data_IF_061459849163
#
_entry.id   IF_061459849163
#
_cell.length_a   1.000
_cell.length_b   1.000
_cell.length_c   1.000
_cell.angle_alpha   90.00
_cell.angle_beta   90.00
_cell.angle_gamma   90.00
#
_symmetry.space_group_name_H-M   'P 1'
#
loop_
_entity.id
_entity.type
_entity.pdbx_description
1 polymer ?
#
# COMPACT_ATOMS: atom_id res chain seq x y z
N UNK A 1 7.55 -21.80 28.36
CA UNK A 1 7.67 -19.64 28.15
C UNK A 1 7.13 -19.78 26.65
N UNK A 2 5.38 -19.35 26.63
CA UNK A 2 4.98 -18.88 25.14
C UNK A 2 5.10 -17.59 25.51
N UNK A 3 6.39 -16.76 24.28
CA UNK A 3 6.32 -15.44 24.03
C UNK A 3 5.31 -14.80 23.41
N UNK A 4 4.25 -14.63 23.94
CA UNK A 4 3.62 -13.74 23.40
C UNK A 4 3.75 -12.74 22.47
N UNK A 5 3.77 -13.04 21.29
CA UNK A 5 3.54 -11.53 20.17
C UNK A 5 2.77 -10.37 20.14
N UNK A 6 3.42 -9.84 21.30
CA UNK A 6 2.71 -8.57 21.48
C UNK A 6 2.65 -7.51 20.51
N UNK A 7 1.47 -8.34 19.25
CA UNK A 7 1.40 -7.17 18.37
C UNK A 7 0.58 -5.65 18.59
N UNK A 8 1.54 -4.85 18.59
CA UNK A 8 1.78 -3.62 18.85
C UNK A 8 0.54 -3.00 17.51
N UNK A 9 -0.99 -2.97 17.93
CA UNK A 9 -1.74 -2.03 17.24
C UNK A 9 -1.71 -0.34 17.19
N UNK A 10 -1.12 0.36 15.91
CA UNK A 10 -0.86 1.63 16.16
C UNK A 10 -2.09 2.13 15.56
N UNK A 11 -1.92 3.26 15.40
CA UNK A 11 -3.21 4.31 14.67
C UNK A 11 -3.23 4.24 13.18
N UNK A 12 -2.16 3.66 13.13
CA UNK A 12 -1.44 3.63 11.10
C UNK A 12 -2.13 2.24 10.64
N UNK A 13 -1.93 1.64 11.91
CA UNK A 13 -2.76 -0.25 11.23
C UNK A 13 -4.14 0.30 11.17
N UNK A 14 -4.99 1.25 11.78
CA UNK A 14 -6.44 1.76 11.39
C UNK A 14 -6.57 2.26 10.05
N UNK A 15 -5.52 2.59 9.51
CA UNK A 15 -5.37 3.38 8.55
C UNK A 15 -5.61 2.02 7.24
N UNK A 16 -5.17 1.20 7.29
CA UNK A 16 -5.32 -0.35 6.68
C UNK A 16 -6.40 -0.54 6.47
N UNK A 17 -7.14 -0.70 7.35
CA UNK A 17 -8.61 -0.95 7.34
C UNK A 17 -9.58 -0.69 6.12
N UNK A 18 -9.95 -1.32 4.93
CA UNK A 18 -10.26 -0.82 3.72
C UNK A 18 -11.54 0.36 4.39
N UNK A 19 -11.33 1.16 3.49
CA UNK A 19 -12.63 2.61 3.58
C UNK A 19 -14.16 1.52 3.64
N UNK A 20 -15.10 1.72 4.57
CA UNK A 20 -15.97 1.74 4.64
C UNK A 20 -16.45 0.31 6.04
N UNK A 21 -15.19 -0.59 6.40
CA UNK A 21 -15.47 -1.07 7.50
C UNK A 21 -15.42 -0.45 8.91
N UNK A 22 -16.36 -0.19 9.23
CA UNK A 22 -16.73 0.28 10.78
C UNK A 22 -16.17 0.00 12.12
N UNK A 23 -14.89 0.40 12.29
CA UNK A 23 -14.26 0.42 13.80
C UNK A 23 -15.33 0.56 15.13
N UNK A 24 -15.42 -0.68 15.47
CA UNK A 24 -16.68 -0.46 17.10
C UNK A 24 -15.73 0.23 17.27
N UNK A 25 -17.12 1.18 17.93
CA UNK A 25 -17.07 2.17 19.60
C UNK A 25 -16.18 2.15 20.39
N UNK A 26 -16.35 0.70 21.03
CA UNK A 26 -15.44 0.22 22.06
C UNK A 26 -13.98 0.11 21.99
N UNK A 27 -13.69 0.07 20.38
CA UNK A 27 -11.96 -0.08 20.17
C UNK A 27 -11.43 0.65 19.96
N UNK A 28 -11.95 1.70 19.52
CA UNK A 28 -11.85 3.51 19.37
C UNK A 28 -11.29 3.84 21.21
N UNK A 29 -12.59 3.37 22.15
CA UNK A 29 -12.51 3.82 23.07
C UNK A 29 -10.79 3.22 23.45
N UNK A 30 -10.69 2.07 23.57
CA UNK A 30 -9.78 0.94 23.92
C UNK A 30 -8.47 1.56 23.50
N UNK A 31 -7.95 2.24 22.29
CA UNK A 31 -6.77 2.71 21.93
C UNK A 31 -6.63 3.96 22.42
N UNK A 32 -7.71 4.78 22.74
CA UNK A 32 -7.13 6.32 22.90
C UNK A 32 -7.10 6.15 24.26
N UNK A 33 -7.86 5.25 25.38
CA UNK A 33 -7.30 5.00 27.10
C UNK A 33 -5.96 3.82 26.57
N UNK A 34 -5.44 3.44 25.66
CA UNK A 34 -4.06 2.73 25.38
C UNK A 34 -3.04 4.18 25.27
N UNK A 35 -3.64 4.85 24.40
CA UNK A 35 -2.43 6.09 24.29
C UNK A 35 -2.34 6.90 25.70
N UNK A 36 -3.35 7.46 26.56
CA UNK A 36 -3.40 7.97 27.56
C UNK A 36 -2.81 7.47 28.60
N UNK A 37 -3.01 6.00 28.40
CA UNK A 37 -1.61 5.21 29.36
C UNK A 37 -0.36 5.09 29.21
N UNK A 38 -0.18 5.16 27.58
CA UNK A 38 1.20 5.19 27.05
C UNK A 38 1.84 6.53 27.26
N UNK A 39 1.15 7.62 27.37
CA UNK A 39 1.69 9.29 27.51
C UNK A 39 2.07 9.19 28.63
N UNK A 40 1.17 8.90 29.49
CA UNK A 40 1.19 8.78 31.72
C UNK A 40 2.50 7.97 31.75
N UNK A 41 2.59 7.01 31.16
CA UNK A 41 4.01 5.86 31.59
C UNK A 41 5.18 6.84 30.77
N UNK A 42 5.40 7.16 29.57
CA UNK A 42 6.61 7.91 29.00
C UNK A 42 6.95 9.42 29.95
N UNK A 43 5.55 10.05 30.86
CA UNK A 43 5.61 11.06 31.25
C UNK A 43 6.29 10.63 32.57
N UNK A 44 5.76 9.79 33.14
CA UNK A 44 6.48 9.07 34.36
C UNK A 44 8.10 8.57 34.51
N UNK A 45 8.23 8.12 33.21
CA UNK A 45 9.95 7.45 32.40
C UNK A 45 10.69 9.00 32.43
N UNK A 46 10.19 10.32 31.94
CA UNK A 46 10.93 11.45 32.15
C UNK A 46 10.92 12.32 33.37
N UNK A 47 10.02 12.35 34.21
CA UNK A 47 9.90 12.52 35.10
C UNK A 47 11.02 11.94 36.18
N UNK A 48 11.07 10.89 36.15
CA UNK A 48 12.10 9.86 36.99
C UNK A 48 13.42 9.76 36.86
N UNK A 49 13.33 10.10 35.43
CA UNK A 49 14.50 9.41 35.03
C UNK A 49 15.78 9.53 35.95
N UNK A 50 15.85 10.53 36.06
CA UNK A 50 17.46 10.51 37.31
C UNK A 50 17.45 9.45 38.69
N UNK A 51 16.34 8.75 38.87
CA UNK A 51 15.91 8.13 39.86
C UNK A 51 16.02 6.45 39.48
N UNK A 52 15.04 6.54 37.89
CA UNK A 52 15.34 5.02 37.55
C UNK A 52 16.33 4.46 36.98
N UNK A 53 17.32 5.76 36.36
CA UNK A 53 18.83 4.83 36.01
C UNK A 53 19.81 3.59 37.33
N UNK A 54 20.03 3.32 36.56
CA UNK A 54 20.89 2.27 37.37
C UNK A 54 21.13 2.74 38.05
N UNK A 55 22.45 4.07 37.85
CA UNK A 55 23.59 4.47 38.75
C UNK A 55 23.22 5.89 39.37
N UNK A 56 21.88 5.69 39.52
CA UNK A 56 21.50 6.80 40.24
C UNK A 56 22.26 7.32 41.83
N UNK A 57 22.61 6.58 42.39
CA UNK A 57 23.11 6.83 43.61
C UNK A 57 24.79 7.73 43.14
N UNK A 58 25.15 6.98 42.26
CA UNK A 58 26.72 7.56 41.66
C UNK A 58 26.88 8.90 40.92
N UNK A 59 25.75 9.07 40.40
CA UNK A 59 25.00 10.44 40.06
C UNK A 59 24.65 11.35 40.58
N UNK A 60 23.95 10.98 41.86
CA UNK A 60 23.57 11.64 43.31
C UNK A 60 24.76 12.62 44.11
N UNK A 61 25.95 11.10 44.33
CA UNK A 61 26.69 12.06 44.85
C UNK A 61 27.79 12.67 44.21
N UNK A 62 27.61 12.65 42.79
CA UNK A 62 28.40 13.30 41.97
C UNK A 62 27.45 14.86 41.96
N UNK A 63 26.57 15.18 42.03
CA UNK A 63 25.53 16.76 42.07
C UNK A 63 25.78 16.84 43.73
N UNK A 64 25.67 15.90 44.54
CA UNK A 64 26.26 16.42 46.01
C UNK A 64 27.26 17.24 46.46
N UNK A 65 28.15 16.54 45.59
CA UNK A 65 29.54 16.97 45.48
C UNK A 65 30.06 18.49 44.64
N UNK A 66 29.16 18.56 43.58
CA UNK A 66 29.01 19.61 43.09
C UNK A 66 28.07 20.47 43.53
N UNK A 67 27.12 20.61 44.75
CA UNK A 67 26.63 21.72 45.17
C UNK A 67 27.47 21.68 46.31
N UNK A 68 27.93 21.06 47.02
CA UNK A 68 28.55 21.45 48.24
C UNK A 68 29.88 22.35 47.78
N UNK A 69 30.92 22.04 46.30
CA UNK A 69 31.34 22.92 45.67
C UNK A 69 30.35 24.17 45.71
N UNK A 70 29.50 24.13 44.90
CA UNK A 70 29.19 25.77 44.88
C UNK A 70 28.87 26.57 45.91
N UNK A 71 28.34 26.04 47.10
CA UNK A 71 27.89 26.68 48.14
C UNK A 71 29.36 27.45 48.96
N UNK A 72 30.22 26.44 48.75
CA UNK A 72 32.12 26.78 49.68
C UNK A 72 31.81 27.87 48.54
N UNK A 73 31.93 28.17 47.92
CA UNK A 73 32.76 29.07 46.49
C UNK A 73 31.53 30.38 46.74
N UNK A 74 30.19 30.14 46.68
CA UNK A 74 29.34 31.17 47.32
C UNK A 74 29.89 31.83 48.85
N UNK A 75 30.11 31.23 49.45
CA UNK A 75 30.65 31.34 51.03
C UNK A 75 29.32 30.99 52.09
N UNK A 76 28.21 30.39 51.84
CA UNK A 76 27.29 29.42 52.02
C UNK A 76 28.20 28.41 53.01
N UNK A 77 27.44 28.03 53.76
CA UNK A 77 27.38 26.45 54.87
C UNK A 77 27.11 25.59 53.69
N UNK A 78 27.55 24.37 53.49
CA UNK A 78 27.73 23.49 52.88
C UNK A 78 26.44 22.46 53.70
N UNK A 79 26.26 22.22 54.66
CA UNK A 79 25.77 21.24 55.62
C UNK A 79 24.03 21.73 55.60
N UNK A 80 23.68 22.89 54.89
CA UNK A 80 22.29 23.68 55.03
C UNK A 80 21.66 22.92 53.66
N UNK A 81 23.16 22.56 52.60
CA UNK A 81 22.46 22.23 51.49
C UNK A 81 21.69 20.17 51.50
N UNK A 82 20.47 20.31 50.76
CA UNK A 82 19.51 19.52 50.80
C UNK A 82 20.81 17.72 50.06
N UNK A 83 21.08 17.09 50.59
CA UNK A 83 21.26 15.95 50.01
C UNK A 83 20.80 15.41 48.82
N UNK A 84 20.94 15.32 47.83
CA UNK A 84 20.48 14.54 46.61
C UNK A 84 20.36 13.05 46.37
N UNK A 85 21.36 12.14 47.24
CA UNK A 85 21.30 10.75 47.69
C UNK A 85 19.99 10.44 48.48
N UNK A 86 20.10 11.34 49.39
CA UNK A 86 18.32 11.12 50.63
C UNK A 86 17.75 11.18 49.37
N UNK A 87 17.34 12.00 48.57
CA UNK A 87 16.11 12.58 47.59
C UNK A 87 15.89 11.44 46.82
N UNK A 88 16.88 11.13 45.63
CA UNK A 88 16.46 9.86 45.38
C UNK A 88 16.41 8.44 45.88
N UNK A 89 16.98 8.22 47.11
CA UNK A 89 16.83 7.36 47.85
C UNK A 89 15.17 7.16 48.20
N UNK A 90 14.97 8.21 48.65
CA UNK A 90 13.38 8.08 48.97
C UNK A 90 12.76 8.23 48.26
N UNK A 91 12.71 8.84 46.79
CA UNK A 91 11.30 8.41 45.69
C UNK A 91 11.65 7.37 44.99
N UNK A 92 13.13 6.70 45.01
CA UNK A 92 13.06 5.75 44.17
C UNK A 92 12.00 4.56 44.50
N UNK A 93 11.99 3.64 45.10
CA UNK A 93 10.67 3.07 45.75
C UNK A 93 9.11 3.47 45.01
N UNK A 94 8.29 4.65 44.92
CA UNK A 94 7.60 5.39 44.85
C UNK A 94 7.32 5.31 43.08
N UNK A 95 8.92 6.09 42.16
CA UNK A 95 8.73 5.60 41.13
C UNK A 95 9.13 4.20 40.35
N UNK A 96 9.35 3.54 40.65
CA UNK A 96 9.55 2.49 40.49
C UNK A 96 7.77 1.68 40.66
N UNK A 97 7.05 1.07 41.69
CA UNK A 97 5.99 1.25 42.04
C UNK A 97 4.77 1.84 40.94
N UNK A 98 5.01 3.70 40.77
CA UNK A 98 4.22 4.09 39.50
C UNK A 98 5.10 3.84 38.12
N UNK A 99 5.76 3.68 37.90
CA UNK A 99 6.15 3.13 36.46
C UNK A 99 5.85 1.42 35.97
N UNK A 100 5.76 0.79 37.02
CA UNK A 100 5.52 -0.81 36.80
C UNK A 100 4.15 -0.14 36.94
N UNK A 101 3.15 -0.04 37.77
CA UNK A 101 1.52 0.73 37.41
C UNK A 101 1.04 1.08 36.46
N UNK A 102 1.52 1.51 35.80
CA UNK A 102 1.18 2.12 34.49
C UNK A 102 1.91 1.70 33.03
N UNK A 103 2.87 0.60 33.07
CA UNK A 103 3.66 -0.52 32.46
C UNK A 103 2.27 -1.37 32.51
N UNK A 104 1.49 -1.94 33.68
CA UNK A 104 0.34 -3.08 33.63
C UNK A 104 -0.70 -2.12 33.16
N UNK A 105 -1.04 -1.30 33.67
CA UNK A 105 -2.22 -0.39 32.31
C UNK A 105 -2.05 -0.10 31.30
N UNK A 106 -1.30 0.06 30.78
CA UNK A 106 -0.41 -0.27 29.33
C UNK A 106 -1.01 -1.90 28.81
N UNK A 107 -0.88 -2.76 29.27
CA UNK A 107 -0.73 -3.84 29.31
C UNK A 107 -2.21 -4.53 29.15
N UNK A 108 -3.08 -3.88 30.19
CA UNK A 108 -4.38 -4.20 30.58
C UNK A 108 -4.91 -3.94 29.30
N UNK A 109 -5.11 -2.39 28.80
CA UNK A 109 -4.95 -1.74 27.69
C UNK A 109 -5.27 -2.69 26.33
N UNK A 110 -3.95 -2.52 25.92
CA UNK A 110 -3.60 -3.79 24.82
C UNK A 110 -4.51 -5.67 24.84
N UNK A 111 -4.67 -5.66 25.94
CA UNK A 111 -5.84 -6.91 25.89
C UNK A 111 -7.10 -6.76 25.74
N UNK A 112 -7.54 -5.75 26.08
CA UNK A 112 -8.92 -5.05 25.76
C UNK A 112 -8.90 -4.69 24.40
N UNK A 113 -8.23 -4.08 23.57
CA UNK A 113 -7.97 -4.12 22.33
C UNK A 113 -7.68 -5.25 21.45
N UNK A 114 -7.32 -6.01 21.91
CA UNK A 114 -6.77 -7.26 21.27
C UNK A 114 -8.72 -7.89 21.34
N UNK A 115 -8.88 -7.70 22.73
CA UNK A 115 -10.83 -9.19 22.62
C UNK A 115 -11.77 -8.72 21.91
N UNK A 116 -11.57 -6.68 22.07
CA UNK A 116 -12.17 -5.88 21.22
C UNK A 116 -12.27 -6.08 19.72
N UNK A 117 -10.99 -6.39 19.15
CA UNK A 117 -10.29 -6.95 17.81
C UNK A 117 -11.53 -8.52 17.53
N UNK A 118 -10.48 -9.10 18.27
CA UNK A 118 -11.53 -10.71 18.02
C UNK A 118 -12.42 -11.04 18.12
N UNK A 119 -13.89 -10.09 19.00
CA UNK A 119 -15.02 -10.05 18.69
C UNK A 119 -15.47 -9.50 17.35
N UNK A 120 -14.74 -8.64 16.73
CA UNK A 120 -15.51 -7.89 15.36
C UNK A 120 -14.60 -8.60 14.25
N UNK A 121 -13.81 -9.55 14.48
CA UNK A 121 -13.11 -10.17 13.21
C UNK A 121 -14.24 -10.68 12.41
N UNK A 122 -14.81 -11.54 12.75
CA UNK A 122 -15.70 -12.41 11.67
C UNK A 122 -16.84 -11.55 11.11
N UNK A 123 -16.97 -10.27 11.74
CA UNK A 123 -17.72 -9.17 10.65
C UNK A 123 -17.34 -8.75 9.83
N UNK A 124 -15.98 -8.06 10.28
CA UNK A 124 -14.98 -7.40 9.37
C UNK A 124 -14.51 -8.12 8.21
N UNK A 125 -14.32 -9.61 8.21
CA UNK A 125 -13.99 -10.51 7.25
C UNK A 125 -14.73 -10.43 6.73
N UNK A 126 -16.46 -10.65 6.85
CA UNK A 126 -17.90 -10.83 5.87
C UNK A 126 -17.62 -9.13 5.06
N UNK A 127 -17.43 -8.62 5.51
CA UNK A 127 -17.97 -7.64 5.18
C UNK A 127 -15.98 -7.28 4.10
N UNK A 128 -15.31 -7.27 4.53
CA UNK A 128 -14.22 -7.21 3.23
C UNK A 128 -14.41 -8.49 2.15
N UNK A 129 -14.66 -9.82 2.60
CA UNK A 129 -15.53 -10.85 1.63
C UNK A 129 -16.38 -10.18 0.63
N UNK A 130 -17.08 -9.27 1.04
CA UNK A 130 -18.66 -8.56 0.05
C UNK A 130 -17.96 -7.63 -0.75
N UNK A 131 -17.14 -6.78 -0.05
CA UNK A 131 -16.31 -5.52 -1.23
C UNK A 131 -15.71 -6.09 -2.10
N UNK A 132 -14.71 -7.05 -1.30
CA UNK A 132 -13.79 -7.82 -2.62
C UNK A 132 -14.75 -8.41 -4.09
N UNK A 133 -15.75 -9.67 -3.72
CA UNK A 133 -16.48 -9.29 -4.69
C UNK A 133 -17.44 -8.57 -5.05
N UNK A 134 -17.74 -7.61 -4.81
CA UNK A 134 -18.60 -6.62 -5.60
C UNK A 134 -17.61 -5.87 -6.57
N UNK A 135 -16.19 -5.52 -6.17
CA UNK A 135 -15.30 -5.20 -6.87
C UNK A 135 -14.53 -6.01 -7.96
N UNK A 136 -14.53 -6.69 -7.57
CA UNK A 136 -14.70 -7.93 -8.85
C UNK A 136 -15.48 -8.24 -10.40
N UNK A 137 -16.55 -7.91 -9.71
CA UNK A 137 -17.95 -7.75 -10.48
C UNK A 137 -17.97 -6.70 -11.21
N UNK A 138 -17.50 -5.38 -10.42
CA UNK A 138 -17.34 -4.31 -11.05
C UNK A 138 -16.52 -4.50 -11.98
N UNK A 139 -15.33 -5.21 -11.84
CA UNK A 139 -13.87 -5.07 -13.12
C UNK A 139 -14.56 -5.61 -14.18
N UNK A 140 -15.00 -6.90 -13.77
CA UNK A 140 -15.39 -8.14 -14.92
C UNK A 140 -16.52 -7.14 -15.73
N UNK A 141 -17.36 -6.62 -15.39
CA UNK A 141 -18.16 -5.75 -16.11
C UNK A 141 -17.39 -4.33 -16.63
N UNK A 142 -16.73 -4.19 -16.35
CA UNK A 142 -15.85 -2.56 -17.18
C UNK A 142 -15.04 -3.34 -18.33
N UNK A 143 -14.51 -4.67 -17.96
CA UNK A 143 -13.65 -5.31 -18.39
C UNK A 143 -14.32 -5.73 -20.32
N UNK A 144 -15.85 -6.12 -19.54
CA UNK A 144 -16.74 -6.62 -20.83
C UNK A 144 -17.00 -5.37 -22.11
N UNK A 145 -17.37 -4.19 -20.76
CA UNK A 145 -17.82 -3.29 -21.88
C UNK A 145 -16.61 -2.73 -22.58
N UNK A 146 -15.58 -2.61 -21.97
CA UNK A 146 -14.20 -2.26 -22.81
C UNK A 146 -14.06 -2.88 -24.19
N UNK A 147 -14.31 -4.51 -23.79
CA UNK A 147 -14.05 -5.45 -25.12
C UNK A 147 -14.93 -5.40 -26.25
N UNK A 148 -16.77 -4.85 -25.80
CA UNK A 148 -17.72 -4.26 -26.76
C UNK A 148 -17.13 -2.86 -27.55
N UNK A 149 -16.68 -2.35 -26.82
CA UNK A 149 -16.36 -0.69 -27.29
C UNK A 149 -14.88 -1.09 -28.49
N UNK A 150 -14.41 -2.01 -27.93
CA UNK A 150 -13.09 -2.30 -29.38
C UNK A 150 -13.78 -3.02 -30.30
N UNK A 151 -15.14 -3.87 -30.08
CA UNK A 151 -15.25 -4.63 -31.49
C UNK A 151 -16.46 -3.59 -31.77
N UNK A 152 -16.98 -2.75 -31.08
CA UNK A 152 -17.49 -1.59 -32.52
C UNK A 152 -16.45 -0.75 -32.97
N UNK A 153 -14.98 -0.40 -32.03
CA UNK A 153 -14.40 0.88 -33.43
C UNK A 153 -13.78 -0.23 -34.37
N UNK A 154 -13.50 -1.72 -34.42
CA UNK A 154 -13.05 -2.33 -35.54
C UNK A 154 -14.05 -2.35 -36.49
N UNK A 155 -15.78 -2.81 -35.67
CA UNK A 155 -16.47 -2.52 -36.91
C UNK A 155 -16.60 -1.45 -37.69
N UNK A 156 -16.52 -0.34 -37.00
CA UNK A 156 -16.27 1.20 -37.30
C UNK A 156 -14.96 1.17 -38.28
N UNK A 157 -14.16 0.89 -38.53
CA UNK A 157 -12.67 0.73 -38.77
C UNK A 157 -12.98 0.33 -40.22
N UNK A 158 -13.90 -1.12 -40.23
CA UNK A 158 -13.85 -1.79 -41.44
C UNK A 158 -15.02 -0.95 -42.21
N UNK A 159 -16.07 -0.75 -41.49
CA UNK A 159 -16.94 -0.31 -42.44
C UNK A 159 -16.10 1.33 -43.35
N UNK A 160 -15.02 2.58 -42.47
CA UNK A 160 -14.72 3.10 -43.30
C UNK A 160 -13.73 2.65 -44.36
N UNK A 161 -13.15 1.57 -44.18
CA UNK A 161 -12.29 1.05 -45.27
C UNK A 161 -13.33 0.81 -46.40
N UNK A 162 -14.39 0.23 -46.20
CA UNK A 162 -15.64 -0.37 -47.51
C UNK A 162 -15.58 0.91 -47.66
N UNK A 163 -16.32 1.94 -47.25
CA UNK A 163 -16.16 3.64 -48.09
C UNK A 163 -15.39 4.14 -48.54
N UNK A 164 -14.26 3.82 -48.40
CA UNK A 164 -12.75 4.37 -48.44
C UNK A 164 -12.70 3.64 -49.82
N UNK A 165 -13.03 2.21 -49.90
CA UNK A 165 -13.04 1.29 -51.36
C UNK A 165 -13.34 1.73 -52.63
N UNK A 166 -15.51 2.00 -52.02
CA UNK A 166 -16.50 2.02 -52.81
C UNK A 166 -16.12 3.40 -53.46
N UNK A 167 -15.63 4.58 -52.83
CA UNK A 167 -15.08 5.95 -53.39
C UNK A 167 -14.03 6.18 -54.46
N UNK A 168 -13.06 4.50 -54.30
CA UNK A 168 -12.52 4.51 -55.52
C UNK A 168 -12.61 3.07 -56.29
N UNK A 169 -13.65 3.17 -56.85
CA UNK A 169 -14.63 2.13 -57.66
C UNK A 169 -14.23 0.79 -57.23
N UNK A 170 -13.65 0.26 -55.94
CA UNK A 170 -13.65 -0.69 -55.90
C UNK A 170 -14.76 -1.26 -55.12
N UNK A 171 -15.50 -2.12 -56.11
CA UNK A 171 -16.35 -2.87 -55.41
C UNK A 171 -16.05 -4.49 -55.05
N UNK A 172 -16.37 -4.87 -53.90
CA UNK A 172 -16.37 -6.20 -53.97
C UNK A 172 -17.57 -7.55 -53.19
N UNK A 173 -17.62 -8.32 -53.89
CA UNK A 173 -18.76 -9.20 -54.21
C UNK A 173 -18.91 -9.56 -52.64
N UNK A 174 -20.06 -9.54 -52.04
CA UNK A 174 -20.66 -9.97 -50.16
C UNK A 174 -19.97 -11.26 -50.02
N UNK A 175 -20.10 -12.49 -51.30
CA UNK A 175 -20.00 -13.61 -50.77
C UNK A 175 -18.45 -14.51 -51.26
N UNK A 176 -17.51 -13.53 -51.99
CA UNK A 176 -16.59 -14.83 -51.83
C UNK A 176 -14.66 -13.84 -51.80
N UNK A 177 -13.89 -14.78 -51.70
CA UNK A 177 -13.03 -14.59 -51.86
C UNK A 177 -12.21 -13.75 -52.77
N UNK A 178 -11.71 -12.49 -52.80
CA UNK A 178 -11.56 -12.01 -54.24
C UNK A 178 -11.21 -13.06 -54.74
N UNK A 179 -11.85 -13.53 -55.84
CA UNK A 179 -11.45 -13.95 -57.09
C UNK A 179 -10.29 -13.23 -57.53
N UNK A 180 -8.76 -13.93 -57.63
CA UNK A 180 -7.50 -12.89 -58.57
C UNK A 180 -8.05 -12.08 -59.36
N UNK A 181 -7.55 -11.22 -59.19
CA UNK A 181 -7.53 -9.81 -60.40
C UNK A 181 -5.84 -9.50 -60.61
N UNK A 182 -5.24 -10.20 -61.73
CA UNK A 182 -4.14 -10.36 -62.20
C UNK A 182 -3.85 -8.47 -62.58
N UNK A 183 -3.10 -7.89 -61.39
CA UNK A 183 -2.62 -6.27 -61.33
C UNK A 183 -3.02 -5.63 -60.09
N UNK A 184 -2.81 -6.60 -59.14
CA UNK A 184 -3.27 -5.91 -58.01
C UNK A 184 -2.33 -5.87 -56.49
N UNK A 185 -0.83 -6.79 -57.11
CA UNK A 185 -0.18 -6.85 -55.99
C UNK A 185 0.24 -5.32 -55.73
N UNK A 186 1.05 -4.30 -56.04
CA UNK A 186 1.37 -3.24 -55.86
C UNK A 186 0.40 -2.38 -54.78
N UNK A 187 -1.29 -2.52 -54.89
CA UNK A 187 -2.04 -1.93 -54.00
C UNK A 187 -2.42 -2.44 -52.47
N UNK A 188 -1.95 -4.25 -52.51
CA UNK A 188 -2.06 -4.33 -51.56
C UNK A 188 -0.65 -4.45 -50.95
N UNK A 189 0.37 -4.03 -51.41
CA UNK A 189 1.84 -4.06 -50.89
C UNK A 189 1.32 -2.35 -50.57
N UNK A 190 1.08 -1.62 -50.97
CA UNK A 190 0.49 -0.19 -50.51
C UNK A 190 -0.19 -0.22 -49.44
N UNK A 191 -1.23 -1.16 -49.40
CA UNK A 191 -1.91 -1.15 -47.78
C UNK A 191 -1.37 -1.71 -47.08
N UNK A 192 -0.75 -2.61 -47.40
CA UNK A 192 0.02 -3.49 -45.93
C UNK A 192 1.31 -2.27 -45.51
N UNK A 193 2.28 -1.61 -46.10
CA UNK A 193 3.03 -0.67 -45.91
C UNK A 193 2.30 0.90 -44.81
N UNK A 194 0.67 0.86 -45.08
CA UNK A 194 0.03 1.89 -44.46
C UNK A 194 -0.08 0.88 -43.32
N UNK A 195 -0.63 -0.20 -43.31
CA UNK A 195 -0.93 -1.07 -41.63
C UNK A 195 0.06 -0.62 -40.55
N UNK A 196 1.07 -1.55 -41.84
CA UNK A 196 2.90 -1.52 -40.71
C UNK A 196 3.02 0.18 -40.16
N UNK A 197 3.00 0.94 -40.86
CA UNK A 197 3.06 2.28 -40.71
C UNK A 197 2.35 2.94 -39.38
N UNK A 198 0.88 2.46 -39.33
CA UNK A 198 0.07 3.04 -38.39
C UNK A 198 0.14 1.87 -37.45
N UNK A 199 0.28 0.74 -37.74
CA UNK A 199 0.99 -0.17 -35.94
C UNK A 199 2.26 0.47 -35.52
N UNK A 200 3.23 0.97 -36.57
CA UNK A 200 4.52 1.51 -35.63
C UNK A 200 5.78 0.01 -35.68
N UNK A 201 5.34 -1.07 -36.53
CA UNK A 201 5.71 -2.21 -36.55
C UNK A 201 6.68 -2.23 -38.20
N UNK A 202 7.94 -1.81 -38.36
CA UNK A 202 8.71 -1.91 -39.44
C UNK A 202 9.20 -0.74 -40.64
N UNK A 203 9.83 -0.81 -41.30
CA UNK A 203 9.96 -0.20 -42.14
C UNK A 203 9.29 0.14 -43.38
N UNK A 204 8.66 1.34 -43.44
CA UNK A 204 7.94 0.99 -44.50
C UNK A 204 8.04 1.33 -45.92
N UNK A 205 9.06 1.54 -46.51
CA UNK A 205 9.99 1.40 -47.39
C UNK A 205 10.62 0.31 -47.90
N UNK A 206 10.31 -0.78 -46.52
CA UNK A 206 10.87 -2.49 -47.62
C UNK A 206 10.23 -3.56 -48.33
N UNK A 207 11.18 -3.91 -49.03
CA UNK A 207 10.01 -4.98 -50.08
C UNK A 207 9.41 -5.71 -49.06
N UNK A 208 8.07 -6.25 -49.69
CA UNK A 208 6.85 -7.08 -48.68
C UNK A 208 6.97 -7.72 -49.68
N UNK A 209 6.82 -9.01 -49.56
CA UNK A 209 6.12 -10.53 -49.53
C UNK A 209 5.10 -10.84 -48.39
N UNK A 210 4.18 -11.37 -49.60
CA UNK A 210 2.75 -11.80 -48.84
C UNK A 210 3.07 -13.57 -48.43
N UNK A 211 3.50 -13.83 -47.15
CA UNK A 211 3.66 -15.60 -47.39
C UNK A 211 2.91 -15.47 -46.29
N UNK A 212 1.98 -17.19 -46.95
CA UNK A 212 1.21 -18.15 -46.38
C UNK A 212 1.33 -18.70 -45.25
N UNK A 213 1.18 -18.50 -43.95
CA UNK A 213 2.01 -19.36 -42.87
C UNK A 213 0.68 -20.05 -42.09
N UNK A 214 0.83 -20.90 -41.39
CA UNK A 214 -0.48 -21.58 -40.65
C UNK A 214 -0.29 -20.88 -38.99
N UNK A 215 -1.63 -20.68 -38.55
CA UNK A 215 -1.15 -19.99 -36.89
C UNK A 215 -1.52 -20.81 -36.19
N UNK A 216 -1.20 -20.74 -34.84
CA UNK A 216 -1.11 -21.84 -33.85
C UNK A 216 -2.24 -22.80 -33.64
N UNK A 217 -3.82 -22.11 -34.59
CA UNK A 217 -4.68 -23.10 -34.52
C UNK A 217 -5.06 -23.82 -35.82
N UNK A 218 -3.85 -23.90 -36.45
CA UNK A 218 -4.00 -24.89 -37.98
C UNK A 218 -4.28 -24.14 -39.19
N UNK A 219 -4.47 -22.97 -39.09
CA UNK A 219 -5.36 -21.98 -40.11
C UNK A 219 -4.39 -21.02 -41.05
N UNK A 220 -4.61 -21.11 -42.58
CA UNK A 220 -3.92 -20.82 -43.68
C UNK A 220 -3.83 -19.26 -43.05
N UNK A 221 -3.24 -18.24 -42.51
CA UNK A 221 -2.91 -17.10 -42.51
C UNK A 221 -1.73 -16.05 -43.29
N UNK A 222 -2.75 -15.20 -44.14
CA UNK A 222 -1.25 -14.55 -44.90
C UNK A 222 -0.90 -12.88 -44.12
N UNK A 223 0.46 -13.68 -43.97
CA UNK A 223 1.25 -12.54 -43.52
C UNK A 223 2.39 -11.63 -44.23
N UNK A 224 2.40 -10.92 -43.97
CA UNK A 224 3.52 -9.52 -45.07
C UNK A 224 4.89 -10.01 -43.82
N UNK A 225 5.77 -10.20 -44.92
CA UNK A 225 6.89 -10.52 -44.61
C UNK A 225 8.06 -9.78 -44.64
N UNK A 226 9.07 -8.83 -44.69
CA UNK A 226 10.09 -8.46 -45.60
C UNK A 226 11.24 -9.06 -46.35
N UNK A 227 11.17 -9.27 -47.44
CA UNK A 227 12.24 -9.26 -48.37
C UNK A 227 13.29 -9.00 -48.51
N UNK A 228 14.04 -10.20 -47.74
CA UNK A 228 15.38 -9.80 -47.76
C UNK A 228 16.20 -9.66 -49.20
#
# INVERSE_FOLDING_TARGET
>A
MTDSLYITYTEADMDLIPKGITIPAALAEALAARDTAYDAYGDALIKYDDVLRQDYITAAQARDAANVRAAVLAGSDPDEIPSEVARVTAARGRAVGLVNGLADRVRQCDREIYRQWVAVLPQAESEVSEALGAAEDALRRAEDAFRAARSNHAAMVNTLVYVSLMKRGVVRSQTGAPKYMPGRDEDRIAHARLHMKNLGVGDPDASVEMRRVLDASGNAVTIPMRKD
#
